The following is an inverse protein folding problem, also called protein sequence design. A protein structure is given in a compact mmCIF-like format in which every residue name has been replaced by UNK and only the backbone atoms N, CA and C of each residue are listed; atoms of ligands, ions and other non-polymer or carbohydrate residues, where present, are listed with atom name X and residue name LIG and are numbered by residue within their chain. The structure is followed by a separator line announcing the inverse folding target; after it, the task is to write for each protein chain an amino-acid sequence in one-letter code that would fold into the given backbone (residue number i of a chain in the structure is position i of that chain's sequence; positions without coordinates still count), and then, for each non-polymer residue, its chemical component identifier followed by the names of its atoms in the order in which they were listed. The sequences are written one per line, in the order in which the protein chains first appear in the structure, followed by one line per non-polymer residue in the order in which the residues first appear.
data_IF_163777186183
#
_entry.id   IF_163777186183
#
_cell.length_a   1.000
_cell.length_b   1.000
_cell.length_c   1.000
_cell.angle_alpha   90.00
_cell.angle_beta   90.00
_cell.angle_gamma   90.00
#
_symmetry.space_group_name_H-M   'P 1'
#
loop_
_entity.id
_entity.type
_entity.pdbx_description
1 polymer ?
#
# COMPACT_ATOMS: atom_id res chain seq x y z
N UNK A 1 -99.71 -67.45 -29.63
CA UNK A 1 -98.67 -68.47 -29.01
C UNK A 1 -98.95 -68.57 -27.63
N UNK A 2 -99.71 -69.06 -26.56
CA UNK A 2 -99.90 -68.79 -25.99
C UNK A 2 -98.89 -68.29 -24.52
N UNK A 3 -99.05 -67.78 -23.87
CA UNK A 3 -98.41 -67.45 -22.36
C UNK A 3 -98.11 -68.81 -21.38
N UNK A 4 -97.51 -70.20 -21.72
CA UNK A 4 -97.52 -70.75 -20.55
C UNK A 4 -97.31 -69.98 -19.43
N UNK A 5 -98.33 -69.90 -18.53
CA UNK A 5 -98.43 -69.99 -17.31
C UNK A 5 -97.90 -70.76 -15.73
N UNK A 6 -97.17 -71.04 -15.74
CA UNK A 6 -96.85 -72.05 -14.60
C UNK A 6 -96.77 -71.78 -13.36
N UNK A 7 -97.95 -72.62 -12.94
CA UNK A 7 -98.09 -72.38 -11.48
C UNK A 7 -97.30 -73.52 -10.67
N UNK A 8 -96.88 -73.55 -10.13
CA UNK A 8 -95.87 -74.63 -9.14
C UNK A 8 -96.23 -74.43 -7.43
N UNK A 9 -97.67 -75.38 -7.23
CA UNK A 9 -97.78 -75.77 -5.98
C UNK A 9 -97.16 -77.23 -5.47
N UNK A 10 -96.17 -76.78 -4.27
CA UNK A 10 -95.02 -77.58 -4.15
C UNK A 10 -94.52 -77.63 -3.01
N UNK A 11 -94.95 -78.61 -1.68
CA UNK A 11 -94.17 -78.50 -0.68
C UNK A 11 -92.65 -78.70 -0.50
N UNK A 12 -91.93 -77.48 -0.30
CA UNK A 12 -90.28 -77.52 -0.12
C UNK A 12 -90.29 -78.47 0.77
N UNK A 13 -90.87 -79.08 1.40
CA UNK A 13 -90.51 -80.57 2.86
C UNK A 13 -90.19 -81.52 2.34
N UNK A 14 -91.21 -81.55 1.05
CA UNK A 14 -91.45 -82.85 0.73
C UNK A 14 -90.76 -83.04 -0.80
N UNK A 15 -90.36 -82.12 -1.12
CA UNK A 15 -89.68 -82.04 -2.57
C UNK A 15 -88.07 -82.45 -2.36
N UNK A 16 -87.87 -83.75 -2.87
CA UNK A 16 -86.35 -84.70 -3.10
C UNK A 16 -85.87 -83.86 -4.48
N UNK A 17 -84.96 -83.43 -4.64
CA UNK A 17 -84.07 -83.36 -5.30
C UNK A 17 -82.81 -84.40 -5.81
N UNK A 18 -83.27 -85.06 -6.52
CA UNK A 18 -82.47 -86.28 -7.34
C UNK A 18 -81.54 -85.94 -7.60
N UNK A 19 -80.18 -87.31 -8.16
CA UNK A 19 -78.87 -86.86 -8.70
C UNK A 19 -79.79 -87.48 -10.22
N UNK A 20 -78.72 -87.61 -11.20
CA UNK A 20 -78.74 -88.42 -12.93
C UNK A 20 -79.59 -89.85 -12.49
N UNK A 21 -78.65 -90.56 -11.57
CA UNK A 21 -78.68 -91.50 -11.15
C UNK A 21 -80.39 -92.08 -10.12
N UNK A 22 -80.92 -91.05 -9.90
CA UNK A 22 -82.47 -91.23 -9.08
C UNK A 22 -82.40 -91.32 -8.24
N UNK A 23 -80.90 -91.49 -7.03
CA UNK A 23 -80.86 -91.10 -5.96
C UNK A 23 -81.10 -89.81 -4.88
N UNK A 24 -81.66 -90.27 -3.63
CA UNK A 24 -82.01 -88.94 -2.79
C UNK A 24 -80.88 -88.16 -2.69
N UNK A 25 -81.01 -86.93 -3.23
CA UNK A 25 -79.67 -85.85 -2.19
C UNK A 25 -80.61 -85.00 -1.37
N UNK A 26 -81.61 -84.64 -1.05
CA UNK A 26 -82.07 -84.36 0.03
C UNK A 26 -83.42 -83.52 -0.62
N UNK A 27 -84.02 -82.31 0.25
CA UNK A 27 -85.02 -81.54 0.42
C UNK A 27 -85.04 -80.71 -0.13
N UNK A 28 -85.87 -79.91 -1.27
CA UNK A 28 -86.17 -78.24 -1.45
C UNK A 28 -85.80 -77.52 -0.24
N UNK A 29 -86.51 -77.37 0.96
CA UNK A 29 -85.93 -76.63 1.99
C UNK A 29 -84.63 -76.57 2.21
N UNK A 30 -83.81 -77.35 2.64
CA UNK A 30 -82.66 -78.00 2.62
C UNK A 30 -81.33 -77.48 1.76
N UNK A 31 -81.98 -77.57 0.50
CA UNK A 31 -80.90 -76.79 -0.55
C UNK A 31 -81.05 -75.00 -0.65
N UNK A 32 -82.45 -74.70 -0.37
CA UNK A 32 -82.59 -73.57 -0.74
C UNK A 32 -83.14 -72.27 0.16
N UNK A 33 -83.15 -72.71 1.44
CA UNK A 33 -83.75 -72.14 2.87
C UNK A 33 -82.71 -72.55 4.43
N UNK A 34 -82.65 -73.67 4.42
CA UNK A 34 -81.90 -74.23 5.45
C UNK A 34 -80.46 -74.31 5.19
N UNK A 35 -80.03 -74.71 4.48
CA UNK A 35 -78.38 -74.64 4.03
C UNK A 35 -78.52 -75.93 4.61
N UNK A 36 -77.65 -77.16 3.29
CA UNK A 36 -77.70 -78.41 3.69
C UNK A 36 -76.15 -78.33 4.70
N UNK A 37 -76.46 -78.86 5.54
CA UNK A 37 -75.60 -79.70 6.51
C UNK A 37 -74.11 -80.22 5.99
N UNK A 38 -73.16 -79.95 5.47
CA UNK A 38 -71.67 -80.59 5.47
C UNK A 38 -70.41 -80.55 6.62
N UNK A 39 -69.89 -81.24 7.04
CA UNK A 39 -69.22 -81.47 8.28
C UNK A 39 -67.85 -81.65 8.23
N UNK A 40 -67.70 -82.24 6.88
CA UNK A 40 -66.30 -82.93 6.36
C UNK A 40 -65.95 -83.28 4.92
N UNK A 41 -65.14 -83.23 4.21
CA UNK A 41 -64.81 -83.43 2.91
C UNK A 41 -63.72 -82.13 2.49
N UNK A 42 -63.81 -82.13 1.18
CA UNK A 42 -63.68 -80.85 0.66
C UNK A 42 -64.46 -80.10 0.06
N UNK A 43 -64.41 -78.65 0.00
CA UNK A 43 -65.38 -77.37 -1.18
C UNK A 43 -65.67 -78.06 -2.38
N UNK A 44 -65.03 -78.79 -3.06
CA UNK A 44 -65.37 -78.86 -4.30
C UNK A 44 -65.76 -80.39 -4.69
N UNK A 45 -66.02 -81.10 -3.23
CA UNK A 45 -66.57 -82.79 -3.28
C UNK A 45 -68.10 -82.04 -4.00
N UNK A 46 -68.06 -80.53 -3.35
CA UNK A 46 -69.91 -79.94 -3.40
C UNK A 46 -70.17 -79.80 -4.56
N UNK A 47 -70.88 -80.29 -5.68
CA UNK A 47 -71.12 -80.18 -6.93
C UNK A 47 -72.81 -79.82 -7.50
N UNK A 48 -73.49 -79.57 -6.19
CA UNK A 48 -74.69 -79.60 -6.65
C UNK A 48 -75.22 -77.48 -6.17
N UNK A 49 -75.66 -77.61 -7.22
CA UNK A 49 -76.92 -76.11 -6.66
C UNK A 49 -77.23 -75.93 -5.62
N UNK A 50 -76.80 -74.66 -4.92
CA UNK A 50 -77.89 -74.68 -3.61
C UNK A 50 -76.86 -74.00 -2.24
N UNK A 51 -77.45 -73.83 -1.11
CA UNK A 51 -77.39 -73.00 0.21
C UNK A 51 -76.94 -74.51 0.61
N UNK A 52 -75.71 -74.24 1.80
CA UNK A 52 -74.79 -75.03 2.48
C UNK A 52 -74.22 -74.87 3.73
N UNK A 53 -74.85 -75.12 4.69
CA UNK A 53 -73.89 -74.87 6.01
C UNK A 53 -72.87 -75.93 6.21
N UNK A 54 -71.50 -75.22 6.08
CA UNK A 54 -70.61 -75.85 5.75
C UNK A 54 -69.66 -75.62 7.22
N UNK A 55 -69.01 -76.70 8.05
CA UNK A 55 -67.90 -76.15 8.96
C UNK A 55 -67.17 -77.85 8.52
N UNK A 56 -65.63 -77.37 9.09
CA UNK A 56 -64.80 -78.05 9.13
C UNK A 56 -64.28 -79.02 7.68
N UNK A 57 -64.66 -78.16 6.42
CA UNK A 57 -64.20 -78.66 4.99
C UNK A 57 -62.62 -78.32 4.68
N UNK A 58 -62.07 -79.39 4.09
CA UNK A 58 -60.67 -78.87 3.54
C UNK A 58 -60.84 -77.88 2.30
N UNK A 59 -60.10 -77.12 2.13
CA UNK A 59 -60.05 -76.56 0.87
C UNK A 59 -60.82 -74.93 0.78
N UNK A 60 -61.55 -74.85 2.24
CA UNK A 60 -61.85 -73.37 2.66
C UNK A 60 -60.54 -72.64 2.60
N UNK A 61 -60.82 -70.89 2.43
CA UNK A 61 -59.83 -69.84 2.67
C UNK A 61 -59.39 -70.11 4.45
N UNK A 62 -57.93 -69.45 4.16
CA UNK A 62 -57.70 -69.76 6.13
C UNK A 62 -58.32 -68.75 6.44
N UNK A 63 -59.11 -67.56 6.15
CA UNK A 63 -59.71 -66.32 6.55
C UNK A 63 -61.54 -67.04 7.12
N UNK A 64 -61.68 -68.01 6.21
CA UNK A 64 -63.10 -68.84 7.07
C UNK A 64 -62.59 -69.79 8.74
N UNK A 65 -63.49 -70.04 9.33
CA UNK A 65 -63.26 -69.84 10.94
C UNK A 65 -63.48 -71.98 10.70
N UNK A 66 -62.89 -72.69 10.71
CA UNK A 66 -63.05 -74.21 10.84
C UNK A 66 -64.03 -74.50 11.55
N UNK A 67 -64.39 -73.90 12.80
CA UNK A 67 -65.12 -74.54 14.32
C UNK A 67 -66.09 -74.02 13.98
N UNK A 68 -66.98 -72.75 13.31
CA UNK A 68 -67.88 -72.71 12.93
C UNK A 68 -68.44 -72.29 11.81
N UNK A 69 -69.64 -72.58 11.96
CA UNK A 69 -70.61 -72.89 10.44
C UNK A 69 -70.47 -71.91 9.65
N UNK A 70 -70.32 -71.70 8.32
CA UNK A 70 -70.29 -70.46 7.62
C UNK A 70 -71.61 -71.49 6.58
N UNK A 71 -71.99 -70.31 5.34
CA UNK A 71 -72.72 -70.34 4.17
C UNK A 71 -72.03 -70.59 3.06
N UNK A 72 -72.09 -71.51 2.32
CA UNK A 72 -70.98 -71.90 1.07
C UNK A 72 -72.44 -71.63 -0.29
N UNK A 73 -72.57 -70.94 -0.68
CA UNK A 73 -73.70 -70.73 -1.91
C UNK A 73 -72.72 -71.56 -2.80
N UNK A 74 -73.42 -72.62 -3.53
CA UNK A 74 -72.82 -73.08 -5.10
C UNK A 74 -73.65 -72.83 -6.05
N UNK A 75 -72.85 -72.46 -7.46
CA UNK A 75 -74.08 -72.38 -8.50
C UNK A 75 -72.80 -73.15 -9.17
N UNK A 76 -73.62 -74.29 -9.54
CA UNK A 76 -72.99 -75.51 -10.39
C UNK A 76 -74.22 -75.31 -11.58
N UNK A 77 -73.39 -75.45 -13.17
CA UNK A 77 -74.16 -74.94 -14.36
C UNK A 77 -73.18 -76.51 -15.38
N UNK A 78 -74.37 -77.23 -15.99
CA UNK A 78 -73.99 -77.74 -17.07
C UNK A 78 -74.74 -79.80 -15.90
N UNK A 79 -73.92 -80.72 -16.52
CA UNK A 79 -74.35 -82.19 -15.87
C UNK A 79 -74.31 -82.18 -14.22
N UNK A 80 -75.07 -82.33 -13.56
CA UNK A 80 -75.47 -82.67 -12.45
C UNK A 80 -74.34 -83.40 -11.39
N UNK A 81 -73.64 -84.42 -12.22
CA UNK A 81 -72.94 -85.41 -11.35
C UNK A 81 -71.57 -84.69 -11.89
N UNK A 82 -71.10 -84.00 -13.00
CA UNK A 82 -69.71 -83.67 -13.46
C UNK A 82 -70.51 -82.30 -14.10
N UNK A 83 -70.27 -80.85 -13.39
CA UNK A 83 -70.72 -79.64 -13.45
C UNK A 83 -69.79 -78.99 -14.41
N UNK A 84 -69.98 -78.09 -15.67
CA UNK A 84 -68.99 -77.80 -16.90
C UNK A 84 -68.32 -76.35 -15.74
N UNK A 85 -69.33 -75.53 -14.75
CA UNK A 85 -68.80 -74.71 -14.26
C UNK A 85 -69.27 -74.39 -12.93
N UNK A 86 -69.07 -74.43 -11.33
CA UNK A 86 -68.78 -74.42 -10.43
C UNK A 86 -68.35 -73.19 -9.75
N UNK A 87 -69.50 -72.26 -9.46
CA UNK A 87 -69.01 -70.98 -8.20
C UNK A 87 -69.32 -71.22 -6.83
N UNK A 88 -68.71 -71.26 -6.34
CA UNK A 88 -68.55 -71.43 -4.36
C UNK A 88 -68.69 -69.69 -4.19
N UNK A 89 -69.42 -69.37 -3.24
CA UNK A 89 -69.46 -68.40 -2.43
C UNK A 89 -69.00 -68.73 -1.31
N UNK A 90 -68.10 -68.67 -0.24
CA UNK A 90 -68.37 -68.84 1.20
C UNK A 90 -68.12 -67.66 2.10
N UNK A 91 -69.51 -67.28 3.10
CA UNK A 91 -69.47 -66.39 3.95
C UNK A 91 -69.45 -66.82 5.26
N UNK A 92 -68.23 -66.02 6.05
CA UNK A 92 -68.36 -66.48 7.45
C UNK A 92 -68.98 -65.65 8.14
N UNK A 93 -69.25 -66.43 9.61
CA UNK A 93 -70.62 -65.27 10.64
C UNK A 93 -69.69 -63.91 10.44
N UNK A 94 -68.33 -63.79 10.46
CA UNK A 94 -68.13 -62.54 10.65
C UNK A 94 -67.87 -61.19 9.79
N UNK A 95 -68.53 -61.76 8.31
CA UNK A 95 -69.17 -61.05 7.33
C UNK A 95 -68.14 -61.52 5.99
N UNK A 96 -67.09 -61.70 6.35
CA UNK A 96 -65.66 -62.44 5.42
C UNK A 96 -66.58 -62.88 3.91
N UNK A 97 -66.58 -63.07 3.17
CA UNK A 97 -66.98 -63.45 1.76
C UNK A 97 -66.15 -63.52 0.88
N UNK A 98 -65.79 -64.89 0.68
CA UNK A 98 -64.64 -64.93 -0.64
C UNK A 98 -65.24 -65.80 -1.99
N UNK A 99 -64.92 -65.91 -2.98
CA UNK A 99 -65.70 -66.44 -4.14
C UNK A 99 -64.38 -67.31 -5.00
N UNK A 100 -64.78 -68.24 -5.85
CA UNK A 100 -63.99 -69.33 -6.29
C UNK A 100 -64.42 -69.72 -7.66
N UNK A 101 -64.08 -69.62 -9.15
CA UNK A 101 -65.28 -70.55 -9.68
C UNK A 101 -63.73 -71.75 -9.88
N UNK A 102 -64.60 -72.62 -10.50
CA UNK A 102 -64.60 -74.33 -10.60
C UNK A 102 -64.62 -74.56 -11.92
N UNK A 103 -64.02 -74.60 -13.04
CA UNK A 103 -64.59 -75.19 -14.42
C UNK A 103 -63.57 -76.20 -15.06
N UNK A 104 -63.91 -77.62 -15.04
CA UNK A 104 -63.04 -78.24 -15.58
C UNK A 104 -61.94 -79.01 -14.36
N UNK A 105 -60.88 -79.09 -15.13
CA UNK A 105 -59.40 -78.64 -13.92
C UNK A 105 -59.37 -77.66 -13.01
N UNK A 106 -59.55 -76.54 -13.58
CA UNK A 106 -59.15 -75.20 -13.59
C UNK A 106 -59.58 -74.66 -12.05
N UNK A 107 -58.97 -74.08 -11.50
CA UNK A 107 -59.60 -73.64 -10.28
C UNK A 107 -59.27 -72.11 -9.98
N UNK A 108 -59.95 -71.10 -9.49
CA UNK A 108 -59.57 -69.69 -10.08
C UNK A 108 -59.01 -69.65 -8.47
N UNK A 109 -58.68 -70.13 -7.65
CA UNK A 109 -58.25 -69.87 -5.82
C UNK A 109 -59.28 -68.88 -5.40
N UNK A 110 -59.47 -68.61 -4.34
CA UNK A 110 -60.00 -67.91 -3.19
C UNK A 110 -60.09 -66.54 -3.77
N UNK A 111 -60.53 -65.72 -3.92
CA UNK A 111 -60.76 -64.27 -4.20
C UNK A 111 -62.08 -63.74 -3.37
N UNK A 112 -61.73 -62.41 -3.40
CA UNK A 112 -62.06 -60.86 -2.57
C UNK A 112 -63.07 -60.05 -3.84
N UNK A 113 -64.01 -60.47 -3.94
CA UNK A 113 -65.48 -59.72 -5.22
C UNK A 113 -64.90 -60.60 -6.56
N UNK A 114 -64.14 -61.39 -6.82
CA UNK A 114 -63.58 -62.29 -8.08
C UNK A 114 -61.85 -61.88 -8.66
N UNK A 115 -61.77 -62.29 -9.42
CA UNK A 115 -60.42 -62.70 -10.18
C UNK A 115 -60.34 -61.22 -10.75
N UNK A 116 -61.32 -60.61 -11.31
CA UNK A 116 -61.14 -59.20 -11.73
C UNK A 116 -60.68 -57.79 -10.99
N UNK A 117 -61.49 -57.93 -9.82
CA UNK A 117 -60.92 -56.82 -8.62
C UNK A 117 -59.81 -57.10 -7.96
N UNK A 118 -59.20 -58.29 -8.02
CA UNK A 118 -57.94 -58.93 -7.44
C UNK A 118 -56.98 -58.03 -8.60
N UNK A 119 -57.14 -58.52 -9.56
CA UNK A 119 -56.42 -58.16 -10.56
C UNK A 119 -56.40 -56.34 -10.95
N UNK A 120 -57.09 -55.82 -10.73
CA UNK A 120 -57.23 -54.45 -10.35
C UNK A 120 -56.76 -53.74 -9.26
N UNK A 121 -56.21 -54.42 -8.09
CA UNK A 121 -56.03 -54.22 -6.88
C UNK A 121 -54.50 -54.52 -6.75
N UNK A 122 -54.03 -55.54 -7.73
CA UNK A 122 -52.51 -55.83 -7.54
C UNK A 122 -52.07 -54.89 -9.08
N UNK A 123 -52.87 -54.44 -10.05
CA UNK A 123 -52.56 -53.16 -10.84
C UNK A 123 -52.30 -52.06 -10.18
N UNK A 124 -53.04 -51.45 -9.29
CA UNK A 124 -53.01 -50.61 -8.49
C UNK A 124 -51.62 -50.55 -7.18
N UNK A 125 -51.40 -51.61 -6.82
CA UNK A 125 -50.13 -51.47 -6.02
C UNK A 125 -49.05 -51.43 -6.97
N UNK A 126 -48.89 -52.38 -8.00
CA UNK A 126 -47.88 -51.98 -9.25
C UNK A 126 -47.73 -50.95 -9.46
N UNK A 127 -48.45 -50.34 -10.02
CA UNK A 127 -48.31 -48.94 -10.54
C UNK A 127 -47.80 -47.83 -9.32
N UNK A 128 -48.10 -47.98 -7.89
CA UNK A 128 -47.96 -47.01 -6.63
C UNK A 128 -46.93 -47.11 -6.44
N UNK A 129 -46.56 -48.39 -6.61
CA UNK A 129 -45.28 -49.07 -5.70
C UNK A 129 -45.68 -49.09 -4.02
N UNK A 130 -44.16 -49.30 -3.66
CA UNK A 130 -44.64 -49.45 -1.86
C UNK A 130 -44.17 -47.90 -1.74
N UNK A 131 -44.66 -47.28 -0.70
CA UNK A 131 -44.35 -45.74 -0.02
C UNK A 131 -42.72 -46.23 1.01
N UNK A 132 -42.41 -46.66 1.02
CA UNK A 132 -41.26 -47.05 1.89
C UNK A 132 -39.88 -47.10 1.27
N UNK A 133 -40.19 -47.25 0.29
CA UNK A 133 -39.08 -46.96 -1.14
C UNK A 133 -38.79 -45.65 -1.26
N UNK A 134 -39.75 -45.09 -1.01
CA UNK A 134 -39.20 -42.83 -1.10
C UNK A 134 -37.76 -42.75 -0.58
N UNK A 135 -37.16 -41.96 -0.93
CA UNK A 135 -36.11 -41.62 -0.36
C UNK A 135 -35.96 -40.31 -0.01
N UNK A 136 -38.02 -39.62 0.58
CA UNK A 136 -37.91 -38.57 1.35
C UNK A 136 -38.11 -38.96 2.34
N UNK A 137 -38.11 -37.86 3.62
CA UNK A 137 -37.97 -38.22 4.59
C UNK A 137 -39.63 -38.42 6.10
N UNK A 138 -40.39 -37.87 4.85
CA UNK A 138 -41.90 -38.02 5.27
C UNK A 138 -42.62 -38.96 4.28
N UNK A 139 -42.93 -40.11 4.74
CA UNK A 139 -43.47 -41.46 4.40
C UNK A 139 -45.05 -41.77 4.86
N UNK A 140 -45.66 -40.84 5.43
CA UNK A 140 -46.94 -41.27 6.31
C UNK A 140 -47.92 -41.10 4.89
N UNK A 141 -48.12 -40.83 4.05
CA UNK A 141 -48.11 -40.82 2.70
C UNK A 141 -47.84 -40.39 1.24
N UNK A 142 -48.06 -40.75 0.21
CA UNK A 142 -47.80 -40.52 -1.01
C UNK A 142 -48.00 -38.75 -1.56
N UNK A 143 -48.77 -38.16 -1.14
CA UNK A 143 -48.45 -36.57 -1.10
C UNK A 143 -48.10 -36.09 -0.14
N UNK A 144 -47.59 -36.38 0.97
CA UNK A 144 -46.55 -36.26 1.89
C UNK A 144 -44.94 -36.30 1.63
N UNK A 145 -45.06 -37.13 0.84
CA UNK A 145 -43.43 -37.11 0.13
C UNK A 145 -43.46 -36.51 -1.18
N UNK A 146 -44.41 -36.45 -1.90
CA UNK A 146 -44.54 -34.85 -2.87
C UNK A 146 -44.81 -33.60 -2.60
N UNK A 147 -45.07 -33.61 -1.18
CA UNK A 147 -45.23 -32.15 -0.61
C UNK A 147 -43.71 -32.01 -0.37
N UNK A 148 -42.93 -33.08 0.30
CA UNK A 148 -41.47 -32.32 0.86
C UNK A 148 -40.47 -32.14 -0.52
N UNK A 149 -40.87 -32.69 -1.76
CA UNK A 149 -39.96 -32.79 -2.68
C UNK A 149 -40.40 -31.58 -3.53
N UNK A 150 -41.56 -30.98 -3.82
CA UNK A 150 -41.82 -29.52 -4.01
C UNK A 150 -40.54 -28.80 -3.09
N UNK A 151 -41.35 -29.05 -1.86
CA UNK A 151 -40.74 -27.91 -0.95
C UNK A 151 -38.94 -27.63 -0.87
N UNK A 152 -37.89 -28.52 -1.63
CA UNK A 152 -37.09 -29.02 -1.65
C UNK A 152 -36.58 -28.06 -2.89
N UNK A 153 -37.52 -28.41 -4.42
CA UNK A 153 -37.55 -27.40 -5.58
C UNK A 153 -37.61 -25.99 -4.95
N UNK A 154 -38.72 -25.51 -4.47
CA UNK A 154 -38.80 -24.35 -3.95
C UNK A 154 -37.71 -24.00 -3.52
N UNK A 155 -37.03 -24.60 -2.90
CA UNK A 155 -35.74 -23.94 -2.00
C UNK A 155 -34.49 -23.68 -2.76
N UNK A 156 -34.62 -24.53 -3.84
CA UNK A 156 -33.30 -24.50 -5.43
C UNK A 156 -33.80 -23.70 -6.01
N UNK A 157 -35.23 -23.40 -6.00
CA UNK A 157 -35.39 -22.14 -7.33
C UNK A 157 -34.61 -20.72 -6.05
N UNK A 158 -34.89 -20.24 -5.15
CA UNK A 158 -34.90 -19.30 -4.39
C UNK A 158 -32.90 -19.40 -4.46
N UNK A 159 -32.53 -20.45 -4.23
CA UNK A 159 -31.35 -20.25 -4.37
C UNK A 159 -30.66 -19.79 -5.70
N UNK A 160 -30.86 -19.99 -6.89
CA UNK A 160 -31.03 -19.95 -7.98
C UNK A 160 -31.22 -18.50 -8.53
N UNK A 161 -32.02 -17.95 -8.20
CA UNK A 161 -32.53 -16.55 -7.79
C UNK A 161 -31.62 -15.77 -7.34
N UNK A 162 -31.01 -16.10 -5.81
CA UNK A 162 -30.19 -15.30 -5.02
C UNK A 162 -28.95 -15.22 -6.03
N UNK A 163 -28.32 -16.72 -6.46
CA UNK A 163 -26.85 -16.50 -7.52
C UNK A 163 -27.44 -15.69 -8.68
N UNK A 164 -28.27 -15.20 -9.15
CA UNK A 164 -28.39 -14.78 -10.42
C UNK A 164 -28.58 -13.46 -10.02
N UNK A 165 -29.28 -12.96 -8.83
CA UNK A 165 -29.56 -11.42 -8.36
C UNK A 165 -28.05 -11.04 -7.87
N UNK A 166 -27.20 -11.93 -7.47
CA UNK A 166 -25.67 -11.68 -7.18
C UNK A 166 -24.60 -11.54 -8.26
N UNK A 167 -24.97 -12.33 -9.20
CA UNK A 167 -24.13 -12.35 -10.83
C UNK A 167 -24.59 -11.35 -11.39
N UNK A 168 -25.83 -10.72 -11.59
CA UNK A 168 -26.08 -9.28 -12.18
C UNK A 168 -25.62 -7.86 -10.78
N UNK A 169 -25.58 -7.68 -9.74
CA UNK A 169 -25.17 -6.69 -9.00
C UNK A 169 -23.62 -7.01 -9.53
N UNK A 170 -22.82 -8.22 -9.49
CA UNK A 170 -21.48 -8.61 -10.10
C UNK A 170 -21.01 -7.93 -11.52
N UNK A 171 -21.70 -7.87 -12.83
CA UNK A 171 -22.42 -7.03 -13.77
C UNK A 171 -22.35 -6.02 -13.90
N UNK A 172 -23.20 -5.37 -13.06
CA UNK A 172 -23.86 -4.13 -12.96
C UNK A 172 -22.64 -2.77 -12.23
N UNK A 173 -22.03 -3.54 -11.06
CA UNK A 173 -20.56 -3.06 -10.91
C UNK A 173 -19.64 -2.38 -11.81
N UNK A 174 -19.23 -1.20 -11.86
CA UNK A 174 -18.38 -0.39 -12.53
C UNK A 174 -16.62 -0.99 -12.47
N UNK A 175 -16.53 -2.35 -12.38
CA UNK A 175 -15.33 -3.27 -12.17
C UNK A 175 -14.14 -2.42 -13.42
N UNK A 176 -13.61 -1.41 -13.01
CA UNK A 176 -12.43 -1.08 -13.89
C UNK A 176 -11.19 -1.82 -13.40
N UNK A 177 -10.80 -2.85 -14.04
CA UNK A 177 -10.00 -3.79 -13.93
C UNK A 177 -8.33 -3.13 -12.64
N UNK A 178 -8.90 -2.18 -12.31
CA UNK A 178 -7.59 -1.69 -11.95
C UNK A 178 -7.55 -1.54 -9.84
N UNK A 179 -7.62 -2.49 -9.32
CA UNK A 179 -7.46 -3.06 -8.05
C UNK A 179 -6.09 -2.54 -7.72
N UNK A 180 -5.88 -1.64 -6.43
CA UNK A 180 -4.49 -1.33 -5.64
C UNK A 180 -4.87 -2.26 -4.57
N UNK A 181 -4.10 -3.93 -3.84
CA UNK A 181 -4.68 -4.67 -3.19
C UNK A 181 -3.97 -4.39 -1.53
N UNK A 182 -5.13 -4.33 -0.37
CA UNK A 182 -4.68 -4.16 0.72
C UNK A 182 -3.66 -5.43 1.24
N UNK A 183 -3.26 -5.61 2.25
CA UNK A 183 -3.17 -6.41 3.70
C UNK A 183 -3.01 -5.73 4.87
N UNK A 184 -2.80 -6.41 5.92
CA UNK A 184 -2.15 -6.32 6.96
C UNK A 184 -0.92 -6.17 7.39
N UNK A 185 -0.41 -6.06 8.49
CA UNK A 185 1.01 -5.72 8.99
C UNK A 185 1.69 -7.52 8.16
N UNK A 186 2.31 -7.05 7.36
CA UNK A 186 3.71 -8.40 6.95
C UNK A 186 3.18 -8.52 5.40
N UNK A 187 2.29 -7.92 4.69
CA UNK A 187 2.56 -8.79 2.84
C UNK A 187 2.50 -7.98 2.07
N UNK A 188 4.10 -8.48 1.28
CA UNK A 188 4.43 -8.03 0.49
C UNK A 188 3.57 -7.84 -1.14
N UNK A 189 3.73 -6.92 -1.87
CA UNK A 189 3.17 -6.81 -3.52
C UNK A 189 3.92 -7.94 -3.97
N UNK A 190 3.73 -8.50 -5.04
CA UNK A 190 4.29 -9.63 -5.63
C UNK A 190 4.32 -9.43 -7.26
N UNK A 191 5.30 -8.59 -7.66
CA UNK A 191 6.00 -8.49 -9.55
C UNK A 191 5.54 -7.11 -9.55
N UNK A 192 5.90 -6.18 -10.93
CA UNK A 192 5.89 -4.93 -11.44
C UNK A 192 4.59 -4.48 -11.28
N UNK A 193 4.34 -3.18 -10.67
CA UNK A 193 2.89 -2.34 -10.97
C UNK A 193 3.41 -1.38 -12.41
N UNK A 194 2.80 -1.73 -13.44
CA UNK A 194 3.24 -1.37 -14.78
C UNK A 194 1.92 -0.47 -15.01
N UNK A 195 1.69 0.83 -15.55
CA UNK A 195 0.58 2.02 -16.07
C UNK A 195 0.84 1.88 -17.78
N UNK A 196 0.00 2.09 -18.40
CA UNK A 196 -0.29 2.29 -19.74
C UNK A 196 0.63 3.71 -20.22
N UNK A 197 1.56 3.11 -21.23
CA UNK A 197 1.96 4.62 -21.98
C UNK A 197 0.98 5.74 -22.24
N UNK A 198 1.82 7.06 -21.25
CA UNK A 198 0.44 8.36 -21.19
C UNK A 198 -0.30 8.04 -19.93
N UNK A 199 -0.33 6.96 -19.51
CA UNK A 199 -1.05 7.23 -18.50
C UNK A 199 -0.11 7.70 -17.35
N UNK A 200 -1.03 8.72 -15.97
CA UNK A 200 -0.60 8.81 -15.22
C UNK A 200 -0.82 8.27 -13.63
N UNK A 201 0.60 8.05 -12.73
CA UNK A 201 -0.23 7.73 -11.53
C UNK A 201 -0.25 9.26 -10.75
N UNK A 202 -1.50 9.10 -10.66
CA UNK A 202 -2.55 10.36 -9.64
C UNK A 202 -2.70 9.66 -8.28
N UNK A 203 -2.38 10.50 -7.41
CA UNK A 203 -3.43 10.29 -6.08
C UNK A 203 -4.34 11.38 -6.04
N UNK A 204 -5.81 11.05 -5.79
CA UNK A 204 -6.18 11.85 -5.18
C UNK A 204 -6.50 12.37 -3.94
N UNK A 205 -5.70 13.81 -4.11
CA UNK A 205 -5.92 14.54 -2.86
C UNK A 205 -7.64 14.38 -2.46
N UNK A 206 -7.44 15.05 -0.54
CA UNK A 206 -8.76 15.22 -0.18
C UNK A 206 -9.55 16.26 -1.04
N UNK A 207 -9.13 17.01 -1.36
CA UNK A 207 -9.71 18.50 -2.31
C UNK A 207 -10.70 17.84 -3.34
N UNK A 208 -10.32 16.77 -3.96
CA UNK A 208 -10.98 15.91 -5.15
C UNK A 208 -9.92 16.20 -6.60
N UNK A 209 -8.74 16.56 -6.27
CA UNK A 209 -8.23 16.88 -7.70
C UNK A 209 -7.10 15.71 -7.93
N UNK A 210 -6.68 14.93 -8.79
CA UNK A 210 -6.04 13.93 -9.08
C UNK A 210 -4.56 14.65 -9.69
N UNK A 211 -4.28 15.45 -8.94
CA UNK A 211 -2.67 15.79 -9.41
C UNK A 211 -1.97 14.61 -9.91
N UNK A 212 -1.10 14.13 -11.08
CA UNK A 212 -0.18 13.64 -11.42
C UNK A 212 0.98 13.32 -10.36
N UNK A 213 0.97 12.62 -9.98
CA UNK A 213 2.40 12.45 -9.00
C UNK A 213 3.77 11.82 -9.54
N UNK A 214 3.05 11.26 -10.68
CA UNK A 214 4.32 10.42 -11.93
C UNK A 214 3.65 10.39 -13.15
N UNK A 215 4.16 11.10 -13.59
CA UNK A 215 3.97 11.42 -14.99
C UNK A 215 5.02 11.45 -16.18
N UNK A 216 4.50 11.01 -17.47
CA UNK A 216 5.52 11.20 -18.89
C UNK A 216 4.90 12.49 -19.33
N UNK A 217 6.17 13.58 -19.60
CA UNK A 217 6.30 15.00 -20.03
C UNK A 217 7.26 14.46 -21.60
N UNK A 218 7.18 14.32 -22.68
CA UNK A 218 7.66 13.87 -23.44
C UNK A 218 8.47 13.40 -23.10
N UNK A 219 9.96 12.93 -22.84
CA UNK A 219 10.84 11.60 -23.33
C UNK A 219 11.61 11.61 -21.89
N UNK A 220 10.87 12.48 -21.06
CA UNK A 220 10.73 12.92 -19.49
C UNK A 220 9.65 11.64 -18.54
N UNK A 221 10.63 11.30 -17.36
CA UNK A 221 9.55 10.98 -16.09
C UNK A 221 9.59 11.82 -15.40
N UNK A 222 8.57 12.67 -14.48
CA UNK A 222 8.26 13.63 -14.03
C UNK A 222 7.70 12.87 -12.40
N UNK A 223 8.72 13.03 -11.50
CA UNK A 223 8.31 13.00 -10.35
C UNK A 223 7.36 14.47 -9.28
N UNK A 224 6.40 13.98 -8.87
CA UNK A 224 5.53 15.18 -7.91
C UNK A 224 4.77 16.29 -9.30
N UNK A 225 3.96 17.22 -9.07
CA UNK A 225 3.42 18.09 -9.43
C UNK A 225 3.58 19.81 -9.20
N UNK A 226 3.18 20.90 -9.60
CA UNK A 226 3.31 22.02 -9.63
C UNK A 226 2.36 22.74 -8.42
N UNK A 227 1.40 21.43 -8.04
CA UNK A 227 0.44 22.02 -6.68
C UNK A 227 0.80 21.17 -5.23
N UNK A 228 1.86 19.99 -5.60
CA UNK A 228 1.79 19.32 -4.07
C UNK A 228 3.67 19.22 -4.14
N UNK A 229 3.96 19.58 -2.99
CA UNK A 229 5.55 19.31 -2.29
C UNK A 229 6.28 17.58 -2.73
N UNK A 230 7.00 17.63 -3.21
CA UNK A 230 8.05 16.23 -3.31
C UNK A 230 8.66 16.00 -2.31
N UNK A 231 8.36 15.03 -1.22
CA UNK A 231 9.45 14.55 -0.55
C UNK A 231 9.72 13.21 -0.61
N UNK A 232 10.75 13.09 -0.84
CA UNK A 232 11.75 11.82 -0.78
C UNK A 232 12.31 11.40 0.16
N UNK A 233 11.80 10.80 1.24
CA UNK A 233 12.51 10.22 2.13
C UNK A 233 13.01 9.15 2.04
N UNK A 234 14.47 8.60 2.94
CA UNK A 234 15.56 7.39 2.58
C UNK A 234 16.05 8.04 3.86
N UNK A 235 16.27 6.43 4.36
CA UNK A 235 16.96 6.61 5.45
C UNK A 235 18.25 6.44 5.13
N UNK A 236 18.99 6.51 4.39
CA UNK A 236 20.20 6.98 3.91
C UNK A 236 20.60 7.37 2.57
N UNK A 237 21.43 7.52 2.09
CA UNK A 237 22.12 8.11 0.74
C UNK A 237 20.85 8.59 -0.07
N UNK A 238 20.71 9.36 -0.98
CA UNK A 238 19.71 9.57 -2.70
C UNK A 238 21.04 9.86 -3.68
N UNK A 239 20.71 8.44 -4.77
CA UNK A 239 21.62 8.85 -5.88
C UNK A 239 21.06 8.88 -6.92
N UNK A 240 21.64 9.89 -8.20
CA UNK A 240 21.72 9.71 -8.85
C UNK A 240 22.85 8.82 -10.41
N UNK A 241 22.16 8.13 -11.27
CA UNK A 241 23.20 7.95 -11.85
C UNK A 241 24.35 7.32 -11.35
N UNK A 242 24.33 6.75 -9.89
CA UNK A 242 25.27 6.37 -8.89
C UNK A 242 26.34 7.52 -8.19
N UNK A 243 25.10 8.46 -8.41
CA UNK A 243 25.87 9.79 -7.62
C UNK A 243 25.48 10.10 -6.67
N UNK A 244 26.06 10.54 -5.36
CA UNK A 244 25.36 11.02 -4.20
C UNK A 244 24.64 12.16 -4.74
N UNK A 245 23.15 12.61 -4.73
CA UNK A 245 22.85 14.20 -4.97
C UNK A 245 22.43 14.90 -3.29
N UNK A 246 22.31 13.89 -2.48
CA UNK A 246 22.05 14.80 -1.13
C UNK A 246 23.43 14.41 -0.34
N UNK A 247 23.60 15.84 0.14
CA UNK A 247 24.94 15.99 1.16
C UNK A 247 24.15 16.51 2.59
N UNK A 248 23.90 15.93 3.37
CA UNK A 248 23.30 15.74 4.56
C UNK A 248 23.53 17.65 5.23
N UNK A 249 22.50 18.13 5.30
CA UNK A 249 22.49 19.77 5.70
C UNK A 249 20.81 19.99 6.07
N UNK A 250 20.56 20.41 7.44
CA UNK A 250 19.11 20.58 8.11
C UNK A 250 17.80 20.77 6.98
N UNK A 251 18.53 21.55 5.62
CA UNK A 251 17.33 21.86 4.69
C UNK A 251 17.43 21.33 3.54
N UNK A 252 17.72 19.81 2.99
CA UNK A 252 17.53 19.92 1.74
C UNK A 252 18.80 20.12 0.91
N UNK A 253 18.04 19.90 -0.07
CA UNK A 253 18.40 20.84 -1.46
C UNK A 253 18.83 21.80 -1.83
N UNK A 254 20.13 23.06 -1.08
CA UNK A 254 20.25 23.93 -0.97
C UNK A 254 20.91 24.36 -2.17
N UNK A 255 20.62 24.98 -3.30
CA UNK A 255 21.43 24.86 -4.41
C UNK A 255 22.09 26.30 -3.79
N UNK A 256 21.95 27.11 -3.09
CA UNK A 256 22.05 28.57 -2.22
C UNK A 256 23.76 28.14 -1.88
N UNK A 257 23.77 26.81 -1.40
CA UNK A 257 25.07 25.90 -0.86
C UNK A 257 26.14 25.20 -1.09
N UNK A 258 27.23 25.90 -1.57
CA UNK A 258 28.23 25.64 -1.90
C UNK A 258 28.86 25.20 -1.13
N UNK A 259 29.50 23.86 -0.43
CA UNK A 259 30.02 23.09 0.57
C UNK A 259 29.27 23.45 1.65
N UNK A 260 28.32 23.91 2.14
CA UNK A 260 27.26 24.01 3.19
C UNK A 260 27.42 25.76 3.12
N UNK A 261 28.73 26.28 2.97
CA UNK A 261 28.47 28.11 2.89
C UNK A 261 27.29 28.56 2.25
N UNK A 262 27.01 29.82 2.49
CA UNK A 262 25.73 30.16 1.60
C UNK A 262 25.81 31.44 0.67
N UNK A 263 25.99 31.02 -0.63
CA UNK A 263 26.76 31.58 -1.53
C UNK A 263 26.48 33.29 -1.43
N UNK A 264 26.00 34.10 -0.51
CA UNK A 264 26.13 35.02 -0.30
C UNK A 264 27.37 35.94 0.32
N UNK A 265 27.81 34.24 1.05
CA UNK A 265 29.16 34.52 2.02
C UNK A 265 30.24 34.68 0.64
N UNK A 266 30.23 33.99 -0.29
CA UNK A 266 31.11 34.00 -1.77
C UNK A 266 31.28 35.16 -2.27
N UNK A 267 32.47 35.74 -2.64
CA UNK A 267 33.65 36.98 -3.41
C UNK A 267 32.63 36.70 -5.23
N UNK A 268 31.71 37.20 -5.92
CA UNK A 268 31.47 37.02 -7.27
C UNK A 268 32.18 37.82 -7.75
N UNK A 269 32.26 37.34 -9.16
CA UNK A 269 33.50 38.41 -10.30
C UNK A 269 32.48 39.49 -10.86
N UNK A 270 31.10 39.24 -10.93
CA UNK A 270 29.63 39.85 -11.70
C UNK A 270 29.14 41.11 -10.81
N UNK A 271 29.55 41.31 -9.60
CA UNK A 271 28.74 41.99 -9.15
C UNK A 271 30.23 42.75 -7.94
N UNK A 272 29.40 43.70 -7.30
CA UNK A 272 30.48 44.49 -6.16
C UNK A 272 30.11 43.44 -5.02
N UNK A 273 30.76 43.07 -4.01
CA UNK A 273 30.92 42.22 -2.95
C UNK A 273 31.01 43.17 -1.71
N UNK A 274 29.94 43.50 -1.55
CA UNK A 274 29.43 44.46 0.16
C UNK A 274 29.71 43.55 1.72
N UNK A 275 30.79 43.22 1.79
CA UNK A 275 31.04 42.36 3.00
C UNK A 275 30.45 43.30 4.45
N UNK A 276 29.88 42.69 4.96
CA UNK A 276 29.55 43.67 6.37
C UNK A 276 30.17 43.17 7.43
N UNK A 277 30.83 42.48 7.54
CA UNK A 277 32.01 42.08 8.93
C UNK A 277 33.26 42.08 8.25
N UNK A 278 34.79 41.73 9.30
CA UNK A 278 35.55 42.31 9.04
C UNK A 278 35.86 40.74 8.47
N UNK A 279 36.96 40.53 7.09
CA UNK A 279 37.50 39.50 6.54
C UNK A 279 38.90 39.07 7.25
N UNK A 280 39.04 38.21 8.03
CA UNK A 280 40.29 37.53 8.64
C UNK A 280 40.72 36.46 7.69
N UNK A 281 41.96 36.72 7.40
CA UNK A 281 42.99 35.57 6.95
C UNK A 281 43.88 34.91 8.01
N UNK A 282 43.83 34.11 8.60
CA UNK A 282 44.69 33.22 9.89
C UNK A 282 45.60 32.57 9.44
N UNK A 283 45.70 32.02 8.21
CA UNK A 283 47.41 31.19 7.50
C UNK A 283 48.23 32.15 7.29
N UNK A 284 49.65 31.74 7.40
CA UNK A 284 50.62 32.57 6.45
C UNK A 284 50.97 32.88 5.46
N UNK A 285 49.74 32.31 4.44
CA UNK A 285 49.90 32.80 3.25
C UNK A 285 49.93 34.19 2.74
N UNK A 286 50.33 34.51 2.27
CA UNK A 286 50.15 35.90 1.49
C UNK A 286 49.11 36.14 0.64
N UNK A 287 48.06 37.47 1.39
CA UNK A 287 47.40 37.70 0.78
C UNK A 287 47.53 38.23 -0.98
N UNK A 288 47.38 36.98 -2.20
CA UNK A 288 47.95 37.74 -3.19
C UNK A 288 46.98 38.20 -3.97
N UNK A 289 46.98 39.86 -4.18
CA UNK A 289 46.55 40.54 -5.27
C UNK A 289 47.03 40.39 -6.47
N UNK A 290 46.36 40.07 -7.82
CA UNK A 290 46.97 39.99 -8.99
C UNK A 290 46.21 41.63 -9.85
N UNK A 291 47.06 42.12 -9.49
CA UNK A 291 47.01 43.42 -10.26
C UNK A 291 47.02 43.24 -12.03
N UNK A 292 45.93 43.48 -12.54
CA UNK A 292 46.22 43.25 -14.10
C UNK A 292 46.92 44.21 -14.74
N UNK A 293 48.26 44.01 -15.62
CA UNK A 293 48.23 45.08 -16.46
C UNK A 293 48.22 45.03 -17.87
N UNK A 294 47.14 45.86 -18.10
CA UNK A 294 46.59 46.38 -19.51
C UNK A 294 47.77 47.80 -19.77
N UNK A 295 48.16 47.38 -20.61
CA UNK A 295 48.76 48.67 -21.56
C UNK A 295 48.61 50.10 -21.58
N UNK A 296 48.61 50.93 -20.65
CA UNK A 296 48.18 52.24 -20.09
C UNK A 296 46.67 52.28 -19.30
N UNK A 297 46.51 51.12 -18.19
CA UNK A 297 45.43 51.43 -17.33
C UNK A 297 46.11 50.22 -16.03
N UNK A 298 46.56 51.10 -14.68
CA UNK A 298 46.72 49.75 -13.91
C UNK A 298 45.29 49.40 -13.06
N UNK A 299 45.29 48.35 -12.77
CA UNK A 299 43.77 48.14 -12.07
C UNK A 299 44.32 48.32 -10.29
N UNK A 300 44.31 49.31 -9.87
CA UNK A 300 44.58 49.70 -8.27
C UNK A 300 43.60 48.93 -7.21
N UNK A 301 44.10 48.47 -6.10
CA UNK A 301 43.33 48.17 -4.85
C UNK A 301 42.77 49.26 -4.95
N UNK A 302 41.45 49.31 -4.67
CA UNK A 302 40.89 50.60 -4.60
C UNK A 302 39.66 50.57 -3.09
N UNK A 303 39.94 51.38 -2.23
CA UNK A 303 39.64 51.70 -1.10
C UNK A 303 38.66 52.28 -1.12
N UNK A 304 37.34 52.45 -0.98
CA UNK A 304 36.10 53.07 -1.04
C UNK A 304 35.46 53.13 0.41
N UNK A 305 34.46 54.58 0.33
CA UNK A 305 34.05 54.49 1.47
C UNK A 305 33.10 53.97 1.56
N UNK A 306 32.46 53.09 3.07
CA UNK A 306 31.08 52.26 2.85
C UNK A 306 29.84 53.81 3.29
N UNK A 307 30.47 55.33 3.84
CA UNK A 307 29.14 56.41 3.91
C UNK A 307 28.74 57.12 2.79
N UNK A 308 29.26 57.13 1.84
CA UNK A 308 29.42 57.86 0.80
C UNK A 308 29.01 57.30 -0.65
N UNK A 309 29.06 56.18 -0.98
CA UNK A 309 28.77 55.41 -2.23
C UNK A 309 28.74 55.76 -3.20
N UNK A 310 30.46 56.61 -3.31
CA UNK A 310 30.79 57.89 -4.30
C UNK A 310 32.17 58.44 -4.26
N UNK A 311 33.02 58.03 -4.05
CA UNK A 311 34.30 58.07 -4.42
C UNK A 311 35.62 56.89 -3.81
N UNK A 312 36.50 56.82 -3.82
CA UNK A 312 37.59 55.96 -3.71
C UNK A 312 38.05 57.03 -2.67
N UNK A 313 38.60 56.47 -1.39
CA UNK A 313 39.24 57.20 -0.71
C UNK A 313 40.84 56.61 -0.44
N UNK A 314 41.48 56.03 -1.63
CA UNK A 314 42.57 55.73 -1.73
C UNK A 314 43.08 54.44 -2.16
N UNK A 315 43.69 54.12 -2.57
CA UNK A 315 44.71 52.89 -3.71
C UNK A 315 46.05 52.66 -3.45
N UNK A 316 46.51 51.18 -3.44
CA UNK A 316 47.46 50.68 -3.69
C UNK A 316 47.80 50.17 -5.16
N UNK A 317 48.83 50.92 -5.59
CA UNK A 317 48.69 50.52 -7.45
C UNK A 317 50.16 50.36 -7.78
N UNK A 318 50.66 49.91 -8.75
CA UNK A 318 51.51 49.97 -9.88
C UNK A 318 51.73 51.15 -9.86
N UNK A 319 53.07 51.95 -9.64
CA UNK A 319 53.52 53.40 -10.47
C UNK A 319 53.74 52.54 -11.73
N UNK A 320 53.97 53.34 -12.41
CA UNK A 320 54.58 54.14 -13.86
C UNK A 320 56.08 53.86 -14.10
N UNK A 321 57.01 53.76 -12.69
CA UNK A 321 58.14 53.36 -12.33
C UNK A 321 58.44 51.58 -12.36
N UNK A 322 57.83 51.23 -12.31
CA UNK A 322 58.49 49.71 -11.36
C UNK A 322 58.08 49.47 -9.62
N UNK A 323 57.35 50.79 -9.42
CA UNK A 323 57.43 50.91 -7.98
C UNK A 323 56.03 50.33 -7.48
N UNK A 324 56.04 50.76 -5.93
CA UNK A 324 54.30 51.07 -5.35
C UNK A 324 54.13 52.43 -5.48
N UNK A 325 53.16 52.68 -5.55
CA UNK A 325 52.35 53.52 -5.06
C UNK A 325 51.41 53.95 -3.65
N UNK A 326 50.94 54.74 -3.12
CA UNK A 326 50.07 54.41 -2.08
C UNK A 326 49.86 56.18 -1.83
N UNK A 327 48.32 56.31 -2.16
CA UNK A 327 47.66 57.71 -2.05
C UNK A 327 46.12 57.47 -1.98
N UNK A 328 45.63 58.45 -1.09
CA UNK A 328 44.25 59.05 -1.11
C UNK A 328 43.57 59.11 -2.62
N UNK A 329 42.22 59.14 -2.55
CA UNK A 329 41.58 59.21 -4.34
C UNK A 329 42.56 60.08 -5.35
N UNK A 330 42.31 59.67 -6.78
CA UNK A 330 42.92 60.26 -7.89
C UNK A 330 44.51 59.95 -7.97
N UNK A 331 44.95 59.77 -9.16
CA UNK A 331 46.62 59.49 -9.59
C UNK A 331 47.14 60.85 -9.31
N UNK A 332 48.08 61.39 -7.87
CA UNK A 332 49.20 62.03 -8.39
C UNK A 332 50.46 61.27 -6.69
N UNK A 333 50.16 60.01 -6.44
CA UNK A 333 51.18 59.84 -5.36
C UNK A 333 51.65 60.47 -4.55
N UNK A 334 51.24 60.03 -3.18
CA UNK A 334 51.71 60.64 -1.56
C UNK A 334 52.78 59.56 -1.13
N UNK A 335 53.51 58.73 -1.15
CA UNK A 335 54.37 57.86 -1.31
C UNK A 335 54.47 57.12 -1.94
N UNK A 336 55.75 57.05 -2.59
CA UNK A 336 56.25 56.27 -3.85
C UNK A 336 57.82 55.21 -3.45
N UNK A 337 57.83 53.93 -3.68
CA UNK A 337 58.89 53.42 -3.17
C UNK A 337 59.17 52.42 -4.08
N UNK A 338 60.54 52.90 -5.20
CA UNK A 338 61.18 52.16 -5.85
C UNK A 338 62.29 51.54 -5.75
N UNK A 339 63.01 50.92 -6.39
CA UNK A 339 64.29 50.10 -6.10
C UNK A 339 65.30 51.02 -5.72
N UNK A 340 65.07 52.06 -6.14
CA UNK A 340 66.48 53.29 -6.08
C UNK A 340 65.72 54.38 -5.02
N UNK A 341 64.69 54.37 -4.52
CA UNK A 341 64.27 56.03 -4.06
C UNK A 341 62.68 55.53 -3.58
N UNK A 342 62.68 56.57 -2.50
CA UNK A 342 61.52 56.81 -1.80
C UNK A 342 61.28 58.51 -1.76
N UNK A 343 60.33 58.76 -1.93
CA UNK A 343 59.51 60.19 -2.07
C UNK A 343 57.94 60.06 -1.80
N UNK A 344 58.13 61.13 -1.62
CA UNK A 344 56.90 61.69 -1.31
C UNK A 344 56.13 63.19 -2.17
N UNK A 345 54.99 63.45 -2.82
CA UNK A 345 54.46 64.57 -3.34
C UNK A 345 54.19 65.80 -2.75
N UNK A 346 53.47 64.86 -1.52
CA UNK A 346 53.12 65.94 -0.13
C UNK A 346 54.37 65.63 1.15
N UNK A 347 54.31 65.74 2.11
CA UNK A 347 55.10 65.98 3.43
C UNK A 347 54.67 64.58 4.19
N UNK A 348 56.30 64.26 4.49
CA UNK A 348 56.40 63.20 5.25
C UNK A 348 56.68 63.87 7.08
N UNK A 349 55.73 63.48 7.63
CA UNK A 349 55.49 64.26 8.84
C UNK A 349 55.43 62.89 9.72
N UNK A 350 56.49 62.68 10.63
CA UNK A 350 57.09 62.68 11.90
C UNK A 350 56.21 62.57 13.02
N UNK A 351 55.46 62.20 13.66
CA UNK A 351 54.35 62.58 14.67
C UNK A 351 54.35 61.31 15.78
N UNK A 352 53.78 62.21 17.68
CA UNK A 352 53.98 61.29 18.57
C UNK A 352 55.77 61.57 19.67
N UNK A 353 55.00 61.65 20.69
CA UNK A 353 56.05 62.00 22.12
C UNK A 353 57.13 60.70 21.86
N UNK A 354 57.62 60.11 20.85
CA UNK A 354 58.55 59.29 21.13
C UNK A 354 59.08 59.51 20.11
N UNK A 355 60.59 58.70 19.67
CA UNK A 355 61.87 59.36 18.74
C UNK A 355 61.98 58.78 17.92
N UNK A 356 61.83 59.55 16.81
CA UNK A 356 62.00 59.10 15.47
C UNK A 356 63.15 59.19 14.86
N UNK A 357 63.27 58.12 13.84
CA UNK A 357 64.75 58.36 13.52
C UNK A 357 64.81 58.07 11.70
N UNK A 358 65.55 58.24 11.08
CA UNK A 358 65.93 57.52 10.05
C UNK A 358 67.73 57.13 10.09
N UNK A 359 67.85 56.01 9.65
CA UNK A 359 69.10 55.24 9.83
C UNK A 359 69.65 54.88 8.83
N UNK A 360 70.98 55.14 9.04
CA UNK A 360 72.07 54.45 7.20
C UNK A 360 72.80 53.55 8.15
N UNK A 361 73.56 52.67 7.34
CA UNK A 361 74.78 51.92 7.52
C UNK A 361 74.66 50.75 8.45
N UNK A 362 73.26 49.74 8.17
CA UNK A 362 73.12 49.04 9.24
C UNK A 362 72.35 49.23 9.98
N UNK A 363 71.98 50.96 10.62
CA UNK A 363 71.29 50.57 11.86
C UNK A 363 72.39 51.72 12.69
N UNK A 364 73.31 52.28 12.51
CA UNK A 364 74.47 52.35 13.22
C UNK A 364 74.56 53.95 13.06
N UNK A 365 73.59 54.68 12.56
CA UNK A 365 73.64 56.59 12.47
C UNK A 365 72.69 56.70 11.96
N UNK A 366 72.29 57.93 11.73
CA UNK A 366 71.39 58.81 11.69
C UNK A 366 70.62 59.89 12.21
N UNK A 367 69.79 60.33 11.13
CA UNK A 367 68.85 61.70 12.14
C UNK A 367 67.71 60.81 12.84
N UNK A 368 67.60 61.69 14.15
CA UNK A 368 66.43 62.43 14.98
C UNK A 368 65.67 62.53 15.28
N UNK A 369 64.26 62.66 15.59
CA UNK A 369 63.45 63.91 15.48
C UNK A 369 62.98 62.72 16.87
N UNK A 370 62.88 64.11 17.94
CA UNK A 370 62.28 63.76 19.48
C UNK A 370 60.85 65.29 19.89
N UNK A 371 59.65 64.79 19.83
CA UNK A 371 58.89 65.25 20.05
C UNK A 371 58.33 65.69 21.45
N UNK A 372 59.33 65.17 22.53
CA UNK A 372 59.20 65.39 24.14
C UNK A 372 59.41 66.94 24.63
N UNK A 373 58.16 67.55 24.58
CA UNK A 373 58.47 68.53 25.26
C UNK A 373 59.20 70.34 24.40
N UNK A 374 60.08 69.87 23.68
CA UNK A 374 61.22 70.40 23.47
C UNK A 374 61.43 70.52 22.21
N UNK A 375 60.66 69.60 21.03
CA UNK A 375 61.35 69.44 19.91
C UNK A 375 62.56 69.29 19.17
N UNK A 376 63.29 67.86 19.02
CA UNK A 376 64.61 67.99 19.17
C UNK A 376 64.90 67.08 17.78
N UNK A 377 66.01 67.78 17.11
CA UNK A 377 66.50 67.40 15.83
C UNK A 377 67.99 66.73 16.23
N UNK A 378 68.14 65.77 15.64
CA UNK A 378 69.98 65.08 16.11
C UNK A 378 70.02 64.46 15.22
N UNK A 379 71.82 63.81 15.28
CA UNK A 379 72.15 63.10 14.70
C UNK A 379 73.05 62.16 15.73
N UNK A 380 72.72 60.79 15.84
CA UNK A 380 73.35 59.67 16.45
C UNK A 380 74.11 58.47 15.94
N UNK A 381 75.11 58.16 16.58
CA UNK A 381 75.79 57.21 16.81
C UNK A 381 75.05 56.11 17.72
N UNK A 382 74.56 55.53 17.57
CA UNK A 382 73.93 54.12 18.03
C UNK A 382 74.61 53.12 18.39
N UNK A 383 75.97 52.88 17.42
CA UNK A 383 76.69 51.76 17.48
C UNK A 383 77.80 52.22 18.58
N UNK A 384 78.09 53.56 18.25
CA UNK A 384 78.85 53.73 19.61
C UNK A 384 77.96 54.69 20.72
N UNK A 385 76.76 54.74 20.64
CA UNK A 385 76.13 55.43 21.90
C UNK A 385 76.54 56.61 22.10
N UNK A 386 76.71 57.58 20.69
CA UNK A 386 77.05 59.08 20.96
C UNK A 386 76.24 59.65 20.04
N UNK A 387 75.54 61.31 20.53
CA UNK A 387 75.51 62.20 20.56
C UNK A 387 76.20 62.47 18.88
N UNK A 388 75.98 63.39 17.85
CA UNK A 388 77.31 63.39 17.06
C UNK A 388 76.29 65.38 17.05
N UNK A 389 75.33 65.56 17.09
CA UNK A 389 74.47 66.61 17.25
C UNK A 389 73.18 66.57 17.33
N UNK A 390 72.93 67.63 18.03
CA UNK A 390 71.37 67.89 18.31
C UNK A 390 70.71 69.29 18.38
N UNK A 391 69.84 69.70 17.78
CA UNK A 391 69.12 71.04 18.09
C UNK A 391 67.81 70.82 19.29
N UNK A 392 67.51 71.75 20.26
CA UNK A 392 66.20 71.55 21.36
C UNK A 392 65.71 72.97 21.04
N UNK A 393 64.69 72.71 20.59
CA UNK A 393 63.55 74.13 20.16
C UNK A 393 63.21 75.01 21.48
N UNK A 394 62.92 74.23 22.77
CA UNK A 394 63.51 74.80 24.19
C UNK A 394 64.26 75.97 24.16
N UNK A 395 65.62 75.59 24.03
CA UNK A 395 66.83 76.17 24.61
C UNK A 395 67.84 76.68 23.18
N UNK A 396 67.16 77.17 22.36
CA UNK A 396 67.72 77.48 21.24
C UNK A 396 69.14 77.53 20.77
N UNK A 397 69.68 76.65 21.61
CA UNK A 397 70.85 76.26 21.49
C UNK A 397 71.08 74.74 20.27
N UNK A 398 72.43 74.92 19.54
CA UNK A 398 72.97 73.73 18.94
C UNK A 398 74.22 72.57 19.98
N UNK A 399 73.89 71.27 20.09
CA UNK A 399 75.10 70.75 21.18
C UNK A 399 75.60 69.89 20.17
N UNK A 400 76.74 69.81 20.40
CA UNK A 400 77.76 68.75 19.47
C UNK A 400 78.59 67.79 20.36
N UNK A 401 78.24 66.57 20.00
CA UNK A 401 78.90 65.63 21.18
C UNK A 401 80.37 65.39 21.43
N UNK A 402 81.26 65.93 20.11
CA UNK A 402 82.39 65.84 19.68
C UNK A 402 82.82 66.96 18.82
N UNK A 403 84.03 67.43 19.92
CA UNK A 403 84.83 68.59 18.76
C UNK A 403 84.32 68.55 17.41
N UNK A 404 83.73 69.64 16.56
CA UNK A 404 83.78 69.97 15.05
C UNK A 404 84.65 69.72 15.06
N UNK A 405 85.40 69.43 13.16
CA UNK A 405 86.50 69.59 12.53
C UNK A 405 86.20 70.18 11.60
N UNK A 406 87.00 71.26 11.14
CA UNK A 406 86.84 71.95 10.09
C UNK A 406 88.45 72.48 9.11
N UNK A 407 88.13 71.92 7.96
CA UNK A 407 89.38 72.08 6.89
C UNK A 407 90.92 71.10 8.28
N UNK A 408 90.55 69.81 8.54
CA UNK A 408 91.71 68.91 9.17
C UNK A 408 91.42 69.14 10.82
N UNK A 409 91.43 70.64 11.03
CA UNK A 409 91.46 71.01 12.43
C UNK A 409 90.18 70.94 13.27
N UNK A 410 90.31 71.22 14.75
CA UNK A 410 89.32 70.92 15.62
C UNK A 410 88.92 72.15 16.48
N UNK A 411 88.10 72.09 16.81
CA UNK A 411 87.58 73.56 17.81
C UNK A 411 87.07 72.49 19.17
N UNK A 412 87.51 72.85 20.23
CA UNK A 412 87.57 72.02 21.28
C UNK A 412 86.94 73.39 22.38
N UNK A 413 85.76 73.17 22.83
CA UNK A 413 85.06 74.23 24.23
C UNK A 413 85.01 72.75 25.58
N UNK A 414 85.62 72.99 26.29
CA UNK A 414 85.81 72.36 27.28
C UNK A 414 86.97 72.23 28.14
N UNK A 415 86.89 72.14 29.49
CA UNK A 415 87.74 72.44 30.67
C UNK A 415 88.92 71.62 30.26
N UNK A 416 88.89 69.99 30.51
CA UNK A 416 90.21 69.64 30.42
C UNK A 416 90.94 69.83 28.89
N UNK A 417 92.17 69.98 29.26
CA UNK A 417 93.13 69.91 27.75
C UNK A 417 92.59 68.51 27.32
N UNK A 418 92.02 68.73 25.59
CA UNK A 418 91.98 67.99 24.52
C UNK A 418 92.90 66.88 25.03
N UNK A 419 92.87 65.91 25.13
CA UNK A 419 94.18 64.34 24.86
C UNK A 419 94.33 63.64 23.97
N UNK A 420 94.55 62.94 23.51
CA UNK A 420 94.58 61.69 21.74
C UNK A 420 95.12 62.35 20.27
N UNK A 421 94.44 62.55 19.77
CA UNK A 421 95.14 63.10 18.64
C UNK A 421 94.30 64.30 17.91
N UNK A 422 95.12 65.12 18.05
CA UNK A 422 94.65 66.79 18.23
C UNK A 422 95.94 67.11 16.90
N UNK A 423 94.99 67.39 15.88
CA UNK A 423 95.56 67.82 14.45
C UNK A 423 95.95 69.20 14.89
N UNK A 424 97.30 69.72 14.60
CA UNK A 424 98.06 70.75 15.10
C UNK A 424 97.14 71.99 14.00
N UNK A 425 97.09 73.08 14.74
CA UNK A 425 96.12 74.39 14.37
C UNK A 425 94.82 73.94 15.38
N UNK A 426 94.46 73.03 15.84
CA UNK A 426 93.20 72.92 16.15
C UNK A 426 93.13 73.91 17.32
N UNK A 427 91.94 74.60 17.77
CA UNK A 427 91.98 75.95 18.86
C UNK A 427 91.32 74.88 20.03
N UNK A 428 91.78 75.00 21.18
CA UNK A 428 91.04 74.71 22.34
C UNK A 428 91.07 75.98 23.21
N UNK A 429 89.44 76.52 23.46
CA UNK A 429 89.33 77.38 25.00
C UNK A 429 88.78 76.45 26.06
N UNK A 430 89.32 76.51 27.11
CA UNK A 430 89.22 76.04 28.32
C UNK A 430 88.15 76.91 29.02
N UNK A 431 87.16 76.61 30.33
CA UNK A 431 86.49 77.36 30.68
C UNK A 431 86.58 77.25 32.37
#
# INVERSE_FOLDING_TARGET
MGDDIFYFDNDAVTTKVLDNNKNELGTLQEYLFEGKTVTSGSVTDIKHSGVYKVKGLSDLPSEIPSNQYSILEVKAIGNQDNPDVIFYKVTSPSGVSKEMTVSGSNRSGWTLGGVQLQNAINSLDSQVGELRDLETGNKSSLVNAVNELQSKIDTVNDNTDSVNSALNEYKKHNHDDRYIRKTGTGDSFKGTLVFENGANLAFRSSTGTAPSVISRNGNNLVFGNGEMGLNIQSKGDVYLNGQKVVTTGTNGLNADKVGGVDANLYARKDQNNDWSGVQTYSNAAPLRFVVGNVQGSAIPIQFMSAKSNKGNVGYISKSDGDGMSISPDGNNELLGLYSDRTYTTGHLVFAGGTEKDIRFGNGHMGFYFKEDGNGRLGAWDWNKNRLIWRYDTDTNYMEMGEAPKWQGRRMFLQDPQPQGDVPYGSIWIGF
#
